data_IF_181873535328
#
_entry.id   IF_181873535328
#
_cell.length_a   1.000
_cell.length_b   1.000
_cell.length_c   1.000
_cell.angle_alpha   90.00
_cell.angle_beta   90.00
_cell.angle_gamma   90.00
#
_symmetry.space_group_name_H-M   'P 1'
#
loop_
_entity.id
_entity.type
_entity.pdbx_description
1 polymer ?
#
# COMPACT_ATOMS: atom_id res chain seq x y z
N UNK A 1 -8.87 17.86 0.14
CA UNK A 1 -7.78 17.73 1.36
C UNK A 1 -6.59 17.83 0.65
N UNK A 2 -5.67 18.47 0.53
CA UNK A 2 -4.17 18.82 0.14
C UNK A 2 -3.39 18.62 0.99
N UNK A 3 -1.74 17.55 0.68
CA UNK A 3 -1.11 17.77 1.42
C UNK A 3 0.65 18.46 0.39
N UNK A 4 1.35 18.77 1.05
CA UNK A 4 2.79 18.92 -0.30
C UNK A 4 3.59 18.54 0.53
N UNK A 5 4.58 18.02 -0.30
CA UNK A 5 5.84 17.04 0.18
C UNK A 5 6.92 18.02 -0.39
N UNK A 6 8.24 18.56 0.04
CA UNK A 6 9.35 18.87 -0.77
C UNK A 6 9.72 17.67 -1.16
N UNK A 7 10.52 17.71 -2.30
CA UNK A 7 11.32 16.42 -2.85
C UNK A 7 12.75 16.74 -2.98
N UNK A 8 14.07 15.74 -3.01
CA UNK A 8 15.28 16.17 -3.12
C UNK A 8 14.93 16.42 -4.55
N UNK A 9 15.77 17.53 -5.41
CA UNK A 9 16.49 17.50 -6.83
C UNK A 9 16.37 16.92 -8.16
N UNK A 10 17.35 15.95 -6.89
CA UNK A 10 18.42 14.56 -7.62
C UNK A 10 17.34 12.98 -7.60
N UNK A 11 16.31 13.36 -7.09
CA UNK A 11 14.80 12.46 -7.08
C UNK A 11 15.24 11.47 -8.05
N UNK A 12 15.32 10.23 -8.68
CA UNK A 12 14.79 9.86 -10.10
C UNK A 12 13.75 8.54 -9.78
N UNK A 13 12.66 9.27 -9.18
CA UNK A 13 11.55 8.50 -9.20
C UNK A 13 9.77 9.01 -10.31
N UNK A 14 9.02 8.02 -10.73
CA UNK A 14 8.09 8.84 -11.25
C UNK A 14 6.88 9.35 -10.54
N UNK A 15 6.13 10.04 -10.59
CA UNK A 15 4.70 10.69 -10.02
C UNK A 15 3.64 9.29 -9.68
N UNK A 16 4.15 8.49 -10.53
CA UNK A 16 3.59 6.93 -10.32
C UNK A 16 4.27 6.01 -9.02
N UNK A 17 5.54 5.86 -9.22
CA UNK A 17 6.43 5.47 -7.88
C UNK A 17 6.45 5.87 -6.66
N UNK A 18 6.11 7.57 -6.64
CA UNK A 18 5.75 7.95 -5.48
C UNK A 18 4.35 7.62 -4.51
N UNK A 19 3.74 7.96 -5.71
CA UNK A 19 1.99 7.61 -5.45
C UNK A 19 2.22 6.13 -4.90
N UNK A 20 2.37 5.16 -5.75
CA UNK A 20 2.70 3.70 -5.18
C UNK A 20 3.30 3.51 -3.36
N UNK A 21 4.58 4.36 -3.62
CA UNK A 21 4.97 3.86 -2.59
C UNK A 21 4.19 4.37 -1.24
N UNK A 22 3.94 5.65 -1.65
CA UNK A 22 2.65 5.98 0.05
C UNK A 22 1.67 5.22 0.19
N UNK A 23 0.89 4.94 -1.05
CA UNK A 23 -0.21 4.31 -0.56
C UNK A 23 -0.14 3.07 -0.24
N UNK A 24 1.25 2.14 -0.47
CA UNK A 24 0.96 0.81 0.21
C UNK A 24 1.67 1.21 1.51
N UNK A 25 2.69 2.11 1.64
CA UNK A 25 2.51 2.07 3.08
C UNK A 25 1.17 2.64 3.95
N UNK A 26 0.69 3.17 3.36
CA UNK A 26 -0.34 3.70 4.12
C UNK A 26 -1.56 2.41 4.41
N UNK A 27 -1.54 1.81 3.16
CA UNK A 27 -2.61 0.11 3.17
C UNK A 27 -1.93 -0.02 4.35
N UNK A 28 -0.41 -0.47 4.29
CA UNK A 28 0.33 -1.65 5.44
C UNK A 28 -0.29 -1.00 6.60
N UNK A 29 -0.08 0.12 7.40
CA UNK A 29 -0.69 0.61 8.20
C UNK A 29 -2.05 0.33 8.86
N UNK A 30 -2.69 -0.11 7.86
CA UNK A 30 -4.54 -0.06 7.90
C UNK A 30 -4.89 1.57 7.63
N UNK A 31 -4.50 2.09 7.17
CA UNK A 31 -4.92 4.02 7.23
C UNK A 31 -5.93 3.89 6.24
N UNK A 32 -5.52 3.03 5.41
CA UNK A 32 -6.44 3.22 4.23
C UNK A 32 -6.44 1.54 2.85
N UNK A 33 -7.87 1.95 2.86
CA UNK A 33 -8.43 0.40 2.27
C UNK A 33 -7.63 0.19 0.68
N UNK A 34 -7.24 -1.22 0.48
CA UNK A 34 -6.79 -0.95 -1.30
C UNK A 34 -7.58 -0.58 -2.00
N UNK A 35 -9.31 -0.43 -2.15
CA UNK A 35 -9.74 0.79 -2.96
C UNK A 35 -9.50 2.45 -2.70
N UNK A 36 -9.25 2.46 -2.11
CA UNK A 36 -8.34 3.67 -1.74
C UNK A 36 -7.07 4.20 -2.53
N UNK A 37 -5.99 3.27 -1.90
CA UNK A 37 -4.89 3.00 -2.39
C UNK A 37 -5.10 2.96 -4.17
N UNK A 38 -5.85 1.94 -4.11
CA UNK A 38 -5.63 2.09 -5.86
C UNK A 38 -5.92 3.77 -6.82
N UNK A 39 -7.54 4.62 -5.84
CA UNK A 39 -7.71 5.52 -6.69
C UNK A 39 -6.67 6.62 -6.05
N UNK A 40 -5.53 6.50 -5.17
CA UNK A 40 -4.60 7.64 -4.99
C UNK A 40 -3.44 7.67 -5.99
N UNK A 41 -3.33 6.19 -6.69
CA UNK A 41 -2.64 5.64 -7.74
C UNK A 41 -3.38 6.02 -9.42
N UNK A 42 -4.41 5.99 -9.46
CA UNK A 42 -5.09 6.23 -10.84
C UNK A 42 -4.96 4.66 -11.23
N UNK A 43 -4.86 3.66 -10.64
CA UNK A 43 -4.74 1.88 -11.18
C UNK A 43 -6.16 1.40 -10.54
N UNK A 44 -6.67 0.18 -10.59
CA UNK A 44 -7.70 -1.04 -10.57
C UNK A 44 -7.33 -1.57 -8.85
N UNK A 45 -8.33 -1.66 -8.35
CA UNK A 45 -8.47 -2.51 -6.96
C UNK A 45 -7.05 -3.88 -7.00
N UNK A 46 -7.72 -4.48 -8.54
CA UNK A 46 -6.53 -5.82 -8.38
C UNK A 46 -5.23 -5.43 -8.65
N UNK A 47 -4.62 -4.17 -9.28
CA UNK A 47 -3.75 -4.36 -9.78
C UNK A 47 -3.03 -3.53 -8.86
N UNK A 48 -3.72 -2.59 -8.09
CA UNK A 48 -2.98 -1.87 -6.84
C UNK A 48 -2.56 -3.34 -5.86
N UNK A 49 -3.37 -4.39 -5.50
CA UNK A 49 -2.89 -5.69 -4.82
C UNK A 49 -2.18 -6.60 -5.40
N UNK A 50 -1.36 -6.61 -6.40
CA UNK A 50 -0.82 -6.96 -7.26
C UNK A 50 0.17 -6.65 -7.19
N UNK A 51 0.80 -4.98 -7.23
CA UNK A 51 2.00 -4.52 -6.72
C UNK A 51 2.28 -3.77 -5.67
N UNK A 52 1.73 -4.67 -4.27
CA UNK A 52 2.32 -4.01 -3.57
C UNK A 52 3.72 -4.55 -2.85
N UNK A 53 3.12 -6.62 -3.27
CA UNK A 53 4.54 -7.01 -3.10
C UNK A 53 5.87 -6.40 -3.93
N UNK A 54 6.08 -5.47 -4.89
CA UNK A 54 6.97 -4.69 -5.47
C UNK A 54 7.53 -3.80 -4.49
N UNK A 55 6.78 -3.11 -3.59
CA UNK A 55 6.66 -2.08 -2.70
C UNK A 55 7.44 -3.02 -0.91
N UNK A 56 7.14 -3.96 -1.31
CA UNK A 56 7.53 -4.73 0.40
C UNK A 56 6.85 -4.77 0.84
N UNK A 57 5.71 -4.60 0.70
CA UNK A 57 3.89 -4.79 1.20
C UNK A 57 2.98 -6.18 1.26
N UNK A 58 2.71 -6.33 2.20
CA UNK A 58 1.95 -8.00 1.89
C UNK A 58 0.67 -7.35 1.53
N UNK A 59 0.23 -8.35 0.86
CA UNK A 59 -1.42 -8.40 0.18
C UNK A 59 -2.20 -8.86 1.26
N UNK A 60 -2.17 -9.04 2.16
CA UNK A 60 -2.52 -9.73 3.50
C UNK A 60 -2.33 -8.77 4.87
N UNK A 61 -3.24 -8.32 5.37
CA UNK A 61 -3.34 -7.30 6.25
C UNK A 61 -3.46 -8.23 7.62
N UNK A 62 -3.19 -9.23 7.95
CA UNK A 62 -3.39 -10.24 8.86
C UNK A 62 -1.98 -10.47 9.57
N UNK A 63 -1.75 -10.29 10.80
CA UNK A 63 -0.84 -10.53 11.43
C UNK A 63 -0.53 -12.30 11.60
N UNK A 64 0.58 -12.65 11.85
CA UNK A 64 0.53 -14.10 12.26
C UNK A 64 0.09 -14.44 13.46
N UNK A 65 0.04 -13.91 14.34
CA UNK A 65 -0.74 -14.66 16.13
C UNK A 65 -2.29 -14.55 15.20
N UNK A 66 -2.82 -13.77 14.79
CA UNK A 66 -4.15 -13.43 14.14
C UNK A 66 -4.05 -14.83 13.38
N UNK A 67 -3.29 -15.01 12.49
CA UNK A 67 -3.60 -16.63 11.58
C UNK A 67 -3.54 -17.89 11.97
N UNK A 68 -2.16 -17.96 13.26
CA UNK A 68 -2.55 -18.64 14.01
C UNK A 68 -3.31 -19.05 15.04
N UNK A 69 -4.46 -18.22 15.42
CA UNK A 69 -5.26 -18.32 16.55
C UNK A 69 -6.84 -18.51 15.20
N UNK A 70 -6.52 -18.42 14.07
CA UNK A 70 -7.73 -19.32 13.36
C UNK A 70 -7.75 -20.87 13.02
N UNK A 71 -6.18 -21.00 12.80
CA UNK A 71 -5.70 -22.39 12.56
C UNK A 71 -6.30 -23.49 14.00
N UNK A 72 -5.78 -22.11 14.77
CA UNK A 72 -5.76 -23.21 16.37
C UNK A 72 -7.49 -23.67 16.20
N UNK A 73 -8.56 -22.37 16.36
CA UNK A 73 -9.99 -22.34 16.81
C UNK A 73 -10.66 -23.60 15.09
N UNK A 74 -10.31 -24.04 14.21
CA UNK A 74 -10.55 -24.39 13.34
C UNK A 74 -10.45 -25.84 13.07
#
# INVERSE_FOLDING_TARGET
>A
MGFHVELPVDLTATDFDLKMLFASKLFEEGMITSGQGARMVGISRRSFVELLGRYGVSAFQTEEDDLLEDIANA
#
